data_IF_252295731305
#
_entry.id   IF_252295731305
#
_cell.length_a   1.000
_cell.length_b   1.000
_cell.length_c   1.000
_cell.angle_alpha   90.00
_cell.angle_beta   90.00
_cell.angle_gamma   90.00
#
_symmetry.space_group_name_H-M   'P 1'
#
loop_
_entity.id
_entity.type
_entity.pdbx_description
1 polymer ?
#
# COMPACT_ATOMS: atom_id res chain seq x y z
N UNK A 1 -17.41 37.40 34.70
CA UNK A 1 -16.26 38.48 33.57
C UNK A 1 -15.56 37.51 32.36
N UNK A 2 -16.87 36.94 31.39
CA UNK A 2 -15.58 36.43 30.39
C UNK A 2 -14.57 37.17 29.36
N UNK A 3 -13.56 36.10 28.79
CA UNK A 3 -12.49 36.73 28.39
C UNK A 3 -12.80 35.75 27.34
N UNK A 4 -13.12 35.89 26.04
CA UNK A 4 -12.69 35.33 24.85
C UNK A 4 -11.84 35.21 24.09
N UNK A 5 -10.91 33.91 24.09
CA UNK A 5 -9.75 34.01 23.36
C UNK A 5 -10.59 33.53 21.83
N UNK A 6 -10.59 34.89 21.14
CA UNK A 6 -11.26 34.63 19.54
C UNK A 6 -10.09 33.87 18.58
N UNK A 7 -10.55 33.16 17.92
CA UNK A 7 -9.70 32.48 16.77
C UNK A 7 -8.44 33.36 15.70
N UNK A 8 -7.51 32.82 15.91
CA UNK A 8 -6.42 33.51 14.67
C UNK A 8 -6.80 33.04 13.63
N UNK A 9 -6.85 33.69 12.40
CA UNK A 9 -7.15 33.42 10.98
C UNK A 9 -6.27 32.52 10.49
N UNK A 10 -6.26 31.38 9.92
CA UNK A 10 -4.82 30.33 9.36
C UNK A 10 -4.06 31.01 8.47
N UNK A 11 -3.03 31.41 9.08
CA UNK A 11 -1.72 31.70 7.94
C UNK A 11 -1.60 30.58 6.80
N UNK A 12 -1.90 31.46 5.34
CA UNK A 12 -1.61 30.72 4.23
C UNK A 12 -0.12 29.73 4.37
N UNK A 13 -0.41 28.61 4.90
CA UNK A 13 0.55 27.55 4.29
C UNK A 13 0.73 27.37 3.22
N UNK A 14 1.60 27.64 2.09
CA UNK A 14 1.82 27.89 0.59
C UNK A 14 1.60 26.10 0.50
N UNK A 15 0.87 25.80 0.37
CA UNK A 15 0.48 23.86 -0.46
C UNK A 15 1.75 23.70 -1.18
N UNK A 16 2.71 23.43 -0.70
CA UNK A 16 3.90 23.24 -1.95
C UNK A 16 3.54 21.66 -2.38
N UNK A 17 2.62 22.08 -3.75
CA UNK A 17 3.08 20.83 -4.87
C UNK A 17 4.43 20.58 -5.02
N UNK A 18 4.55 19.20 -4.08
CA UNK A 18 5.53 18.82 -4.14
C UNK A 18 5.23 17.71 -5.51
N UNK A 19 6.39 18.76 -6.78
CA UNK A 19 6.27 17.63 -7.71
C UNK A 19 7.34 16.42 -7.46
N UNK A 20 6.48 15.16 -7.18
CA UNK A 20 7.01 14.18 -7.10
C UNK A 20 7.92 13.62 -8.57
N UNK A 21 9.05 14.21 -8.81
CA UNK A 21 10.03 14.28 -9.66
C UNK A 21 10.68 13.04 -9.22
N UNK A 22 10.29 11.84 -8.75
CA UNK A 22 10.47 10.45 -8.66
C UNK A 22 10.90 9.70 -9.54
N UNK A 23 12.62 9.83 -9.79
CA UNK A 23 12.80 9.23 -11.40
C UNK A 23 12.38 7.95 -11.20
N UNK A 24 10.94 7.27 -11.23
CA UNK A 24 10.37 6.25 -12.30
C UNK A 24 11.17 5.67 -12.89
N UNK A 25 12.02 4.22 -12.97
CA UNK A 25 11.77 3.48 -13.72
C UNK A 25 10.64 3.36 -14.58
N UNK A 26 10.49 3.41 -15.74
CA UNK A 26 9.37 3.36 -16.56
C UNK A 26 8.77 1.61 -16.68
N UNK A 27 9.55 0.36 -15.64
CA UNK A 27 8.84 -0.56 -15.42
C UNK A 27 7.23 -0.56 -15.06
N UNK A 28 6.41 -0.58 -16.24
CA UNK A 28 4.96 -0.55 -15.96
C UNK A 28 4.33 -0.77 -14.89
N UNK A 29 3.55 -0.26 -14.24
CA UNK A 29 2.98 -0.11 -13.17
C UNK A 29 1.50 -1.34 -13.50
N UNK A 30 1.62 -2.47 -13.63
CA UNK A 30 0.18 -3.46 -13.90
C UNK A 30 -0.55 -3.58 -12.79
N UNK A 31 -1.67 -3.11 -13.08
CA UNK A 31 -3.17 -3.29 -11.93
C UNK A 31 -3.46 -4.56 -12.34
N UNK A 32 -3.58 -4.98 -11.25
CA UNK A 32 -4.07 -6.78 -10.91
C UNK A 32 -5.43 -6.99 -10.26
N UNK A 33 -5.87 -5.72 -10.03
CA UNK A 33 -7.34 -6.10 -9.34
C UNK A 33 -7.52 -4.71 -9.10
N UNK A 34 -9.14 -4.21 -9.18
CA UNK A 34 -9.52 -3.07 -8.69
C UNK A 34 -10.68 -2.89 -8.13
N UNK A 35 -11.52 -2.79 -7.18
CA UNK A 35 -12.79 -3.34 -7.16
C UNK A 35 -13.17 -1.96 -6.22
N UNK A 36 -14.32 -1.69 -6.06
CA UNK A 36 -15.26 -0.69 -5.01
C UNK A 36 -16.15 -1.28 -4.34
N UNK A 37 -16.17 -1.25 -3.04
CA UNK A 37 -17.37 -1.56 -1.86
C UNK A 37 -17.77 -0.48 -0.59
N UNK A 38 -18.91 -0.89 -0.11
CA UNK A 38 -19.71 -0.16 0.61
C UNK A 38 -19.45 -0.99 2.01
N UNK A 39 -18.71 -0.91 2.92
CA UNK A 39 -18.79 -1.50 4.21
C UNK A 39 -19.99 -1.96 4.93
N UNK A 40 -21.11 -1.58 4.76
CA UNK A 40 -22.58 -0.89 5.43
C UNK A 40 -23.61 -1.92 4.55
N UNK A 41 -23.09 -2.31 3.14
CA UNK A 41 -24.33 -2.84 2.16
C UNK A 41 -24.28 -4.52 2.57
N UNK A 42 -25.37 -4.58 2.63
CA UNK A 42 -25.32 -5.69 3.00
C UNK A 42 -24.99 -6.77 4.00
N UNK A 43 -25.01 -7.76 4.35
CA UNK A 43 -24.64 -8.74 5.44
C UNK A 43 -23.34 -9.83 4.99
N UNK A 44 -23.39 -10.11 3.71
CA UNK A 44 -22.44 -11.28 3.33
C UNK A 44 -21.26 -9.76 2.61
N UNK A 45 -20.15 -10.80 2.06
CA UNK A 45 -19.04 -10.21 1.96
C UNK A 45 -19.10 -9.43 -0.05
N UNK A 46 -20.22 -10.88 -0.56
CA UNK A 46 -20.07 -10.45 -1.87
C UNK A 46 -21.27 -9.19 -2.19
N UNK A 47 -22.25 -8.61 -0.84
CA UNK A 47 -23.26 -8.09 -1.08
C UNK A 47 -22.86 -6.51 -1.14
N UNK A 48 -21.57 -6.45 -0.14
CA UNK A 48 -20.60 -5.07 0.05
C UNK A 48 -20.09 -4.69 -1.20
N UNK A 49 -19.83 -5.63 -2.33
CA UNK A 49 -18.85 -5.44 -3.43
C UNK A 49 -19.60 -4.73 -4.56
N UNK A 50 -19.42 -3.42 -4.78
CA UNK A 50 -20.28 -2.53 -5.76
C UNK A 50 -19.20 -2.96 -7.13
N UNK A 51 -18.55 -2.97 -7.72
CA UNK A 51 -17.61 -3.18 -8.80
C UNK A 51 -16.17 -4.38 -8.21
N UNK A 52 -16.01 -5.07 -9.30
CA UNK A 52 -14.56 -6.07 -9.15
C UNK A 52 -13.85 -6.11 -10.43
N UNK A 53 -12.69 -5.50 -10.64
CA UNK A 53 -12.00 -5.89 -12.15
C UNK A 53 -10.45 -6.72 -11.36
N UNK A 54 -10.49 -7.84 -12.67
CA UNK A 54 -10.85 -8.27 -14.07
C UNK A 54 -12.35 -8.88 -13.08
N UNK A 55 -13.05 -8.84 -14.21
CA UNK A 55 -15.08 -9.33 -14.28
C UNK A 55 -14.99 -10.49 -13.70
N UNK A 56 -14.13 -11.19 -14.53
CA UNK A 56 -14.35 -12.73 -14.53
C UNK A 56 -13.76 -13.31 -13.40
N UNK A 57 -12.91 -12.87 -12.16
CA UNK A 57 -12.44 -13.11 -11.22
C UNK A 57 -13.41 -14.27 -10.72
N UNK A 58 -12.83 -15.28 -9.73
CA UNK A 58 -14.39 -16.29 -9.49
C UNK A 58 -14.15 -15.45 -8.15
N UNK A 59 -16.38 -15.37 -7.73
CA UNK A 59 -16.11 -14.67 -6.85
C UNK A 59 -15.79 -14.83 -5.39
N UNK A 60 -15.30 -16.09 -4.70
CA UNK A 60 -14.46 -16.38 -3.76
C UNK A 60 -13.00 -16.09 -3.69
N UNK A 61 -12.32 -15.35 -4.75
CA UNK A 61 -10.93 -14.35 -5.00
C UNK A 61 -11.24 -12.84 -4.38
N UNK A 62 -12.74 -12.70 -4.97
CA UNK A 62 -13.27 -11.16 -5.32
C UNK A 62 -13.75 -11.37 -3.30
N UNK A 63 -13.80 -12.10 -2.81
CA UNK A 63 -14.42 -11.88 -1.35
C UNK A 63 -13.43 -12.04 -0.38
N UNK A 64 -12.18 -13.01 -0.92
CA UNK A 64 -10.45 -13.24 -0.29
C UNK A 64 -10.00 -11.41 -0.63
N UNK A 65 -9.98 -11.15 -1.63
CA UNK A 65 -9.39 -9.29 -1.62
C UNK A 65 -10.36 -8.58 -1.05
N UNK A 66 -11.68 -8.45 -1.04
CA UNK A 66 -12.13 -7.46 0.07
C UNK A 66 -12.02 -8.04 1.73
N UNK A 67 -12.21 -8.98 2.02
CA UNK A 67 -11.97 -9.49 3.20
C UNK A 67 -10.77 -9.00 4.13
N UNK A 68 -9.59 -9.36 2.99
CA UNK A 68 -7.89 -9.06 3.12
C UNK A 68 -7.84 -7.16 3.60
N UNK A 69 -8.56 -6.60 2.64
CA UNK A 69 -8.59 -4.96 2.96
C UNK A 69 -9.31 -4.89 4.23
N UNK A 70 -10.58 -5.53 4.53
CA UNK A 70 -11.11 -5.24 5.65
C UNK A 70 -10.38 -5.43 7.47
N UNK A 71 -9.68 -6.90 7.17
CA UNK A 71 -8.75 -7.18 8.06
C UNK A 71 -7.78 -6.24 8.37
N UNK A 72 -7.00 -5.92 7.10
CA UNK A 72 -6.21 -5.09 7.11
C UNK A 72 -6.13 -3.58 7.70
N UNK A 73 -7.57 -2.51 7.81
CA UNK A 73 -8.17 -2.23 7.97
C UNK A 73 -8.13 -2.16 10.04
N UNK A 74 -8.97 -3.11 9.99
CA UNK A 74 -9.53 -3.91 11.48
C UNK A 74 -7.66 -3.32 12.44
N UNK A 75 -6.69 -4.23 11.49
CA UNK A 75 -5.47 -4.64 12.14
C UNK A 75 -4.81 -3.40 12.40
N UNK A 76 -4.80 -2.48 11.51
CA UNK A 76 -3.48 -1.41 11.51
C UNK A 76 -4.73 -0.52 12.39
N UNK A 77 -5.68 -0.46 12.61
CA UNK A 77 -6.75 0.58 13.33
C UNK A 77 -5.92 0.12 15.16
N UNK A 78 -5.25 -1.25 15.01
CA UNK A 78 -4.65 -1.43 16.53
C UNK A 78 -3.65 -0.47 16.68
N UNK A 79 -2.49 0.01 15.85
CA UNK A 79 -1.48 0.68 15.76
C UNK A 79 -1.97 2.51 15.44
N UNK A 80 -3.10 2.53 16.11
CA UNK A 80 -3.13 3.68 15.52
C UNK A 80 -3.08 4.61 13.83
N UNK A 81 -3.24 3.62 13.18
CA UNK A 81 -3.41 4.25 11.64
C UNK A 81 -4.64 4.57 11.23
N UNK A 82 -4.57 5.85 10.54
CA UNK A 82 -5.60 6.24 10.40
C UNK A 82 -6.46 5.67 9.11
N UNK A 83 -7.45 5.57 9.36
CA UNK A 83 -8.90 4.58 8.28
C UNK A 83 -9.09 5.63 7.67
N UNK A 84 -9.54 5.09 6.25
CA UNK A 84 -8.93 4.33 5.47
C UNK A 84 -7.38 4.30 5.97
N UNK A 85 -6.62 3.42 5.41
CA UNK A 85 -5.10 2.98 5.25
C UNK A 85 -4.99 3.54 4.04
N UNK A 86 -4.04 4.30 3.53
CA UNK A 86 -3.71 4.87 2.43
C UNK A 86 -3.44 4.09 0.97
N UNK A 87 -2.24 3.52 1.71
CA UNK A 87 -1.39 2.84 0.69
C UNK A 87 -0.54 1.64 1.80
N UNK A 88 -0.66 0.48 0.85
CA UNK A 88 0.39 -0.46 1.56
C UNK A 88 1.14 -1.22 0.16
N UNK A 89 2.83 -1.15 1.04
CA UNK A 89 3.20 -1.89 0.13
C UNK A 89 3.91 -3.34 0.55
N UNK A 90 4.15 -3.97 -0.26
CA UNK A 90 4.72 -5.25 -0.02
C UNK A 90 6.02 -5.56 -1.11
N UNK A 91 6.40 -7.05 -0.91
CA UNK A 91 7.30 -6.94 -2.05
C UNK A 91 7.14 -7.14 -3.63
N UNK A 92 5.75 -7.65 -3.89
CA UNK A 92 5.15 -7.89 -4.67
C UNK A 92 4.19 -6.89 -4.67
N UNK A 93 3.85 -6.44 -4.40
CA UNK A 93 2.10 -5.76 -4.55
C UNK A 93 2.23 -3.97 -3.79
N UNK A 94 1.55 -3.11 -4.57
CA UNK A 94 0.96 -2.45 -3.85
C UNK A 94 -0.12 -2.10 -3.54
N UNK A 95 -0.93 -2.24 -2.26
CA UNK A 95 -2.39 -1.35 -2.64
C UNK A 95 -2.99 -0.07 -2.22
N UNK A 96 -2.94 0.78 -2.69
CA UNK A 96 -3.95 1.91 -2.92
C UNK A 96 -5.21 1.56 -2.19
N UNK A 97 -5.41 2.26 -1.50
CA UNK A 97 -7.08 2.56 -0.56
C UNK A 97 -7.60 3.85 -0.66
N UNK A 98 -8.13 4.46 -0.86
CA UNK A 98 -9.23 5.34 -1.15
C UNK A 98 -10.89 5.23 -0.59
N UNK A 99 -10.99 6.03 0.14
CA UNK A 99 -12.53 6.88 1.09
C UNK A 99 -12.82 7.83 -0.19
N UNK A 100 -13.39 8.29 -1.31
CA UNK A 100 -13.76 9.12 -2.19
C UNK A 100 -15.07 9.95 -1.47
N UNK A 101 -15.71 8.83 -0.70
CA UNK A 101 -16.65 9.36 0.50
C UNK A 101 -17.40 8.25 1.08
N UNK A 102 -17.81 8.97 2.50
CA UNK A 102 -17.57 8.37 3.90
C UNK A 102 -18.02 6.64 3.45
N UNK A 103 -18.87 6.48 2.66
CA UNK A 103 -19.13 5.23 2.66
C UNK A 103 -19.03 4.42 1.89
N UNK A 104 -18.17 4.62 0.61
CA UNK A 104 -17.43 4.59 -0.61
C UNK A 104 -15.96 4.24 -0.61
N UNK A 105 -15.74 2.97 -1.12
CA UNK A 105 -14.31 2.06 -0.28
C UNK A 105 -13.80 2.00 -1.79
N UNK A 106 -12.42 2.77 -2.58
CA UNK A 106 -12.01 2.08 -3.58
C UNK A 106 -10.43 1.49 -3.16
N UNK A 107 -10.44 0.30 -3.60
CA UNK A 107 -9.26 -0.40 -3.73
C UNK A 107 -8.53 -0.76 -5.30
N UNK A 108 -7.16 -0.16 -5.12
CA UNK A 108 -6.80 -0.71 -6.29
C UNK A 108 -5.15 -1.27 -5.72
N UNK A 109 -4.97 -2.61 -6.79
CA UNK A 109 -4.27 -3.31 -6.27
C UNK A 109 -3.00 -3.51 -7.78
N UNK A 110 -1.74 -2.86 -7.59
CA UNK A 110 -1.08 -3.08 -8.44
C UNK A 110 -0.02 -4.07 -7.87
N UNK A 111 0.12 -5.06 -9.59
CA UNK A 111 2.14 -5.72 -9.24
C UNK A 111 3.33 -4.58 -9.63
N UNK A 112 3.92 -5.58 -8.96
CA UNK A 112 5.33 -4.75 -8.97
C UNK A 112 6.42 -5.33 -9.50
N UNK A 113 7.10 -4.57 -10.27
CA UNK A 113 8.15 -5.89 -11.44
C UNK A 113 9.10 -6.74 -9.93
N UNK A 114 9.30 -7.59 -10.38
CA UNK A 114 10.10 -7.96 -9.24
C UNK A 114 11.31 -7.48 -10.04
N UNK A 115 12.02 -6.96 -8.20
CA UNK A 115 13.18 -6.33 -7.79
C UNK A 115 14.22 -6.89 -8.23
N UNK A 116 15.18 -6.61 -9.47
CA UNK A 116 16.11 -7.09 -9.61
C UNK A 116 16.98 -7.68 -8.24
N UNK A 117 17.52 -8.74 -8.48
CA UNK A 117 18.28 -9.64 -7.39
C UNK A 117 19.74 -8.48 -7.42
N UNK A 118 19.19 -7.73 -5.90
CA UNK A 118 20.85 -6.59 -6.11
C UNK A 118 21.98 -7.28 -6.01
N UNK A 119 23.26 -7.10 -7.00
CA UNK A 119 24.11 -7.65 -7.45
C UNK A 119 24.64 -7.70 -6.24
N UNK A 120 25.02 -7.74 -5.38
CA UNK A 120 25.48 -7.62 -4.12
C UNK A 120 25.69 -9.22 -3.64
N UNK A 121 25.51 -9.91 -3.93
CA UNK A 121 25.23 -11.58 -3.91
C UNK A 121 26.77 -12.03 -4.39
N UNK A 122 27.49 -11.39 -5.17
CA UNK A 122 28.86 -11.81 -5.92
C UNK A 122 30.39 -11.18 -4.93
N UNK A 123 29.82 -10.08 -3.89
CA UNK A 123 30.74 -10.33 -3.06
C UNK A 123 30.98 -10.27 -1.56
N UNK A 124 29.69 -11.55 -1.15
CA UNK A 124 29.93 -12.65 -0.29
C UNK A 124 31.13 -13.31 -0.16
N UNK A 125 31.07 -13.92 -1.48
CA UNK A 125 31.68 -15.35 -1.62
C UNK A 125 33.08 -14.89 -2.15
N UNK A 126 33.60 -13.95 -2.51
CA UNK A 126 34.68 -13.13 -2.67
C UNK A 126 35.85 -13.20 -1.47
N UNK A 127 35.23 -12.64 0.13
CA UNK A 127 35.60 -12.42 0.73
C UNK A 127 35.77 -13.60 1.74
N UNK A 128 35.48 -14.99 1.79
CA UNK A 128 35.66 -15.74 2.50
C UNK A 128 36.15 -16.86 1.98
N UNK A 129 36.41 -16.90 0.72
CA UNK A 129 37.89 -17.26 0.07
C UNK A 129 39.40 -16.36 0.64
N UNK A 130 39.21 -15.56 0.17
CA UNK A 130 40.33 -15.09 0.87
C UNK A 130 40.78 -14.98 2.36
N UNK A 131 40.05 -15.16 3.19
CA UNK A 131 40.55 -15.53 4.53
C UNK A 131 40.78 -16.73 5.03
N UNK A 132 40.62 -18.16 4.14
CA UNK A 132 40.42 -19.08 4.74
C UNK A 132 42.54 -19.33 3.84
N UNK A 133 42.83 -18.66 3.11
CA UNK A 133 43.91 -18.46 2.62
C UNK A 133 45.09 -17.67 3.68
N UNK A 134 45.11 -17.08 3.93
CA UNK A 134 45.58 -16.08 5.22
C UNK A 134 45.84 -17.21 6.38
N UNK A 135 44.85 -17.87 6.68
CA UNK A 135 44.74 -18.94 8.16
C UNK A 135 45.78 -20.03 7.91
N UNK A 136 46.56 -19.81 6.35
CA UNK A 136 46.94 -21.22 5.52
C UNK A 136 48.74 -21.38 5.90
N UNK A 137 48.88 -19.90 6.23
CA UNK A 137 50.39 -19.27 6.15
C UNK A 137 50.34 -18.90 7.22
N UNK A 138 49.66 -18.97 8.51
CA UNK A 138 50.25 -18.53 10.07
C UNK A 138 50.58 -19.98 10.91
#
# INVERSE_FOLDING_TARGET
TFRSCTRRPRRNCPVQHQHYTTGMSNAALQLEQLFIFHPRLGSEAGEKLLYFHPEHTPLAEQHNALGLVVALEGLLANFGVASPFELLATAQRRYVVLQPEPSLWLVAVHMLPPSAPAATARQRGAIEEEAEAEAADA
#
